data_IF_521126214583
#
_entry.id   IF_521126214583
#
_cell.length_a   1.000
_cell.length_b   1.000
_cell.length_c   1.000
_cell.angle_alpha   90.00
_cell.angle_beta   90.00
_cell.angle_gamma   90.00
#
_symmetry.space_group_name_H-M   'P 1'
#
loop_
_entity.id
_entity.type
_entity.pdbx_description
1 polymer ?
#
# COMPACT_ATOMS: atom_id res chain seq x y z
N UNK A 1 -23.73 4.03 -14.21
CA UNK A 1 -24.95 5.23 -14.02
C UNK A 1 -25.55 5.43 -12.99
N UNK A 2 -25.75 4.29 -12.12
CA UNK A 2 -26.91 4.38 -10.47
C UNK A 2 -25.32 5.07 -9.38
N UNK A 3 -24.41 4.64 -9.82
CA UNK A 3 -23.27 5.45 -8.66
C UNK A 3 -23.28 6.92 -8.73
N UNK A 4 -23.21 7.29 -10.23
CA UNK A 4 -22.86 8.70 -10.21
C UNK A 4 -24.23 9.58 -9.63
N UNK A 5 -25.02 9.39 -9.95
CA UNK A 5 -26.96 9.50 -9.74
C UNK A 5 -26.67 9.55 -7.96
N UNK A 6 -26.12 8.56 -7.23
CA UNK A 6 -26.24 8.88 -5.77
C UNK A 6 -25.29 9.58 -5.68
N UNK A 7 -23.98 9.76 -5.79
CA UNK A 7 -23.01 10.72 -5.47
C UNK A 7 -23.28 11.89 -5.57
N UNK A 8 -24.05 12.12 -6.88
CA UNK A 8 -24.75 13.78 -6.65
C UNK A 8 -25.55 13.95 -5.89
N UNK A 9 -27.04 13.03 -6.02
CA UNK A 9 -28.03 13.22 -5.02
C UNK A 9 -26.98 13.27 -3.55
N UNK A 10 -25.72 12.59 -2.80
CA UNK A 10 -25.65 12.69 -1.41
C UNK A 10 -24.62 14.58 -1.88
N UNK A 11 -24.15 14.50 -2.53
CA UNK A 11 -23.41 15.53 -2.23
C UNK A 11 -24.67 17.05 -2.50
N UNK A 12 -25.43 17.04 -3.44
CA UNK A 12 -27.11 17.65 -2.68
C UNK A 12 -27.80 17.84 -1.47
N UNK A 13 -27.80 16.77 -1.06
CA UNK A 13 -28.16 16.47 0.23
C UNK A 13 -27.21 17.09 1.52
N UNK A 14 -26.13 16.52 1.06
CA UNK A 14 -24.88 17.12 2.15
C UNK A 14 -24.87 18.90 2.24
N UNK A 15 -25.42 19.74 1.53
CA UNK A 15 -25.83 20.82 0.97
C UNK A 15 -26.92 21.72 1.84
N UNK A 16 -28.19 20.83 1.82
CA UNK A 16 -29.44 21.32 2.94
C UNK A 16 -29.64 20.91 3.73
N UNK A 17 -28.58 19.97 4.78
CA UNK A 17 -28.27 19.64 5.72
C UNK A 17 -27.64 21.35 6.57
N UNK A 18 -28.57 21.43 7.76
CA UNK A 18 -28.29 22.31 8.75
C UNK A 18 -27.00 21.42 9.06
N UNK A 19 -25.36 22.16 9.25
CA UNK A 19 -24.66 21.83 10.01
C UNK A 19 -25.12 22.07 11.10
N UNK A 20 -25.35 20.81 11.88
CA UNK A 20 -25.56 20.19 13.04
C UNK A 20 -23.95 19.75 13.70
N UNK A 21 -23.37 21.06 14.11
CA UNK A 21 -21.71 20.91 14.66
C UNK A 21 -21.94 19.18 14.33
N UNK A 22 -21.04 19.04 13.89
CA UNK A 22 -20.96 17.33 14.12
C UNK A 22 -20.27 17.92 15.81
N UNK A 23 -20.69 17.41 16.70
CA UNK A 23 -20.19 17.64 18.26
C UNK A 23 -19.16 16.81 18.31
N UNK A 24 -17.74 17.81 18.12
CA UNK A 24 -16.73 17.00 18.44
C UNK A 24 -16.95 16.08 19.98
N UNK A 25 -17.19 14.45 19.29
CA UNK A 25 -17.27 13.81 20.69
C UNK A 25 -15.65 13.88 21.81
N UNK A 26 -15.70 14.76 22.49
CA UNK A 26 -14.25 15.10 23.01
C UNK A 26 -13.72 14.00 23.80
N UNK A 27 -12.53 13.81 23.14
CA UNK A 27 -12.18 12.39 23.08
C UNK A 27 -12.08 12.13 24.60
N UNK A 28 -12.18 10.78 24.61
CA UNK A 28 -12.57 10.06 26.27
C UNK A 28 -11.07 9.68 26.39
N UNK A 29 -10.21 10.05 27.71
CA UNK A 29 -9.60 9.79 28.22
C UNK A 29 -9.35 8.13 28.42
N UNK A 30 -8.80 7.29 27.58
CA UNK A 30 -8.71 6.09 27.66
C UNK A 30 -7.42 5.90 29.09
N UNK A 31 -8.14 5.40 30.60
CA UNK A 31 -7.09 5.42 31.30
C UNK A 31 -5.87 3.83 31.03
N UNK A 32 -5.17 3.86 31.35
CA UNK A 32 -3.84 2.94 31.30
C UNK A 32 -4.39 1.57 31.70
N UNK A 33 -5.94 1.02 32.83
CA UNK A 33 -6.25 0.30 32.80
C UNK A 33 -7.29 -0.58 31.66
N UNK A 34 -7.72 0.59 31.22
CA UNK A 34 -8.56 0.36 30.11
C UNK A 34 -8.08 -0.21 29.02
N UNK A 35 -6.74 0.64 28.55
CA UNK A 35 -5.98 0.32 27.38
C UNK A 35 -5.12 -1.59 27.26
N UNK A 36 -5.13 -1.63 28.77
CA UNK A 36 -4.59 -3.03 29.16
C UNK A 36 -5.27 -3.97 29.10
N UNK A 37 -6.77 -3.46 29.45
CA UNK A 37 -7.78 -4.39 29.15
C UNK A 37 -8.58 -4.51 27.69
N UNK A 38 -8.65 -3.60 27.03
CA UNK A 38 -8.68 -3.43 25.49
C UNK A 38 -7.73 -4.07 24.22
N UNK A 39 -6.38 -4.20 24.81
CA UNK A 39 -5.25 -4.21 24.54
C UNK A 39 -5.18 -6.00 23.30
N UNK A 40 -5.26 -6.84 24.06
CA UNK A 40 -5.66 -8.40 23.91
C UNK A 40 -7.40 -8.34 23.03
N UNK A 41 -8.15 -7.88 23.46
CA UNK A 41 -9.16 -8.31 22.84
C UNK A 41 -9.23 -7.65 21.23
N UNK A 42 -8.43 -6.57 21.15
CA UNK A 42 -8.58 -5.68 20.24
C UNK A 42 -6.91 -6.32 19.13
N UNK A 43 -5.99 -6.70 19.42
CA UNK A 43 -4.39 -7.58 19.53
C UNK A 43 -5.04 -8.83 19.01
N UNK A 44 -5.77 -9.58 19.60
CA UNK A 44 -6.56 -11.37 19.15
C UNK A 44 -6.82 -11.65 18.07
N UNK A 45 -7.54 -10.63 17.23
CA UNK A 45 -7.92 -10.62 15.69
C UNK A 45 -6.93 -11.13 14.89
N UNK A 46 -6.23 -9.50 14.91
CA UNK A 46 -4.50 -9.71 14.34
C UNK A 46 -3.68 -10.88 14.27
N UNK A 47 -3.34 -11.14 15.28
CA UNK A 47 -2.93 -12.25 16.06
C UNK A 47 -2.97 -13.63 15.50
N UNK A 48 -4.34 -14.04 15.25
CA UNK A 48 -5.14 -15.09 14.44
C UNK A 48 -4.80 -14.78 13.21
N UNK A 49 -5.02 -13.86 12.69
CA UNK A 49 -5.15 -13.58 11.37
C UNK A 49 -4.09 -13.79 10.32
N UNK A 50 -3.09 -13.38 10.92
CA UNK A 50 -1.48 -13.26 10.74
C UNK A 50 -1.15 -14.86 11.22
N UNK A 51 -1.11 -14.99 12.53
CA UNK A 51 -0.46 -16.52 13.19
C UNK A 51 -1.08 -17.77 12.08
N UNK A 52 -2.25 -17.60 11.98
CA UNK A 52 -2.85 -18.66 11.42
C UNK A 52 -2.01 -19.21 10.02
N UNK A 53 -2.03 -18.13 9.11
CA UNK A 53 -1.26 -18.24 7.79
C UNK A 53 0.02 -18.75 7.79
N UNK A 54 0.81 -18.15 8.91
CA UNK A 54 2.39 -18.17 9.17
C UNK A 54 2.52 -19.74 9.65
N UNK A 55 1.75 -20.14 10.56
CA UNK A 55 1.80 -21.42 11.03
C UNK A 55 1.62 -22.59 10.15
N UNK A 56 0.54 -22.13 8.87
CA UNK A 56 0.12 -23.31 7.77
C UNK A 56 1.65 -23.13 6.34
N UNK A 57 2.32 -21.77 6.57
CA UNK A 57 3.24 -21.53 5.91
C UNK A 57 4.95 -22.16 6.37
N UNK A 58 4.63 -22.15 7.99
CA UNK A 58 5.80 -23.27 8.77
C UNK A 58 5.88 -24.26 8.22
N UNK A 59 4.49 -25.04 8.98
CA UNK A 59 4.06 -26.87 9.06
C UNK A 59 4.40 -26.99 7.19
N UNK A 60 4.12 -26.17 6.38
CA UNK A 60 4.38 -26.66 4.91
C UNK A 60 5.92 -26.97 4.32
N UNK A 61 6.76 -25.78 4.91
CA UNK A 61 7.98 -25.62 5.07
C UNK A 61 8.50 -26.63 5.66
N UNK A 62 8.38 -27.22 6.72
CA UNK A 62 8.57 -28.09 7.31
C UNK A 62 8.27 -29.45 6.78
N UNK A 63 7.39 -29.80 6.33
CA UNK A 63 6.50 -31.20 5.63
C UNK A 63 7.71 -31.25 4.60
N UNK A 64 7.62 -30.03 3.48
CA UNK A 64 8.76 -30.06 2.17
C UNK A 64 9.92 -30.26 2.80
N UNK A 65 10.49 -29.97 3.78
CA UNK A 65 11.78 -30.12 4.29
C UNK A 65 12.33 -31.83 4.23
N UNK A 66 11.33 -32.71 4.55
CA UNK A 66 11.42 -33.94 4.27
C UNK A 66 12.28 -34.78 3.17
N UNK A 67 11.72 -34.14 1.71
CA UNK A 67 12.07 -35.19 0.28
C UNK A 67 12.76 -33.83 -0.58
N UNK A 68 14.20 -33.69 -0.04
CA UNK A 68 15.20 -33.62 -0.93
C UNK A 68 15.52 -32.22 -2.52
N UNK A 69 14.70 -31.37 -1.94
CA UNK A 69 14.48 -30.40 -3.33
C UNK A 69 15.13 -28.78 -3.14
N UNK A 70 15.38 -28.49 -1.66
CA UNK A 70 16.16 -27.45 -1.29
C UNK A 70 17.48 -27.10 -2.42
N UNK A 71 17.29 -26.39 -3.20
CA UNK A 71 18.41 -25.92 -4.04
C UNK A 71 19.36 -24.51 -3.39
N UNK A 72 19.62 -24.90 -2.12
CA UNK A 72 20.47 -23.42 -1.71
C UNK A 72 21.17 -22.54 -2.64
N UNK A 73 21.99 -22.77 -3.72
CA UNK A 73 22.16 -22.25 -4.42
C UNK A 73 21.57 -21.14 -5.36
N UNK A 74 20.67 -22.08 -5.66
CA UNK A 74 19.72 -20.75 -6.31
C UNK A 74 18.50 -20.12 -5.71
N UNK A 75 18.12 -21.03 -4.28
CA UNK A 75 17.41 -19.73 -3.43
C UNK A 75 18.12 -18.47 -3.13
N UNK A 76 19.28 -18.24 -2.97
CA UNK A 76 20.54 -17.51 -2.35
C UNK A 76 20.58 -16.49 -3.86
N UNK A 77 20.49 -17.28 -5.56
CA UNK A 77 20.53 -16.50 -6.62
C UNK A 77 19.10 -15.47 -6.43
N UNK A 78 18.14 -16.18 -6.27
CA UNK A 78 16.48 -15.73 -6.50
C UNK A 78 16.02 -14.49 -4.76
N UNK A 79 16.84 -14.58 -4.47
CA UNK A 79 17.01 -14.09 -2.89
C UNK A 79 17.73 -12.72 -3.10
N UNK A 80 18.68 -13.19 -3.56
CA UNK A 80 19.98 -11.56 -4.39
C UNK A 80 18.76 -10.76 -5.33
N UNK A 81 18.59 -11.69 -6.21
CA UNK A 81 18.01 -10.80 -7.75
C UNK A 81 16.59 -9.87 -6.52
N UNK A 82 15.82 -10.43 -6.01
CA UNK A 82 14.58 -9.79 -5.19
C UNK A 82 14.96 -9.04 -4.32
N UNK A 83 16.37 -8.60 -3.83
CA UNK A 83 16.68 -7.64 -2.84
C UNK A 83 17.28 -7.22 -4.06
N UNK A 84 17.87 -7.07 -4.83
CA UNK A 84 18.53 -6.05 -5.40
C UNK A 84 17.50 -5.16 -6.60
N UNK A 85 16.25 -5.84 -6.91
CA UNK A 85 14.76 -4.76 -7.43
C UNK A 85 14.58 -4.23 -6.28
N UNK A 86 14.56 -5.07 -5.48
CA UNK A 86 14.00 -4.05 -4.20
C UNK A 86 14.96 -2.74 -3.50
N UNK A 87 16.19 -2.76 -3.69
CA UNK A 87 17.10 -1.97 -3.37
C UNK A 87 16.76 -0.76 -4.31
N UNK A 88 17.03 -1.34 -5.66
CA UNK A 88 16.66 -0.40 -6.88
C UNK A 88 15.30 0.57 -6.45
N UNK A 89 14.22 -0.04 -6.25
CA UNK A 89 12.91 0.40 -6.32
C UNK A 89 12.82 1.36 -4.83
N UNK A 90 13.37 1.04 -3.65
CA UNK A 90 13.62 1.45 -2.46
C UNK A 90 14.45 3.06 -2.89
N UNK A 91 15.76 3.24 -3.42
CA UNK A 91 16.33 4.46 -4.29
C UNK A 91 15.36 5.00 -4.94
N UNK A 92 15.22 4.61 -6.19
CA UNK A 92 13.89 5.39 -6.76
C UNK A 92 12.95 5.79 -6.55
N UNK A 93 12.07 5.63 -5.00
CA UNK A 93 10.63 6.04 -4.36
C UNK A 93 11.67 7.06 -3.74
N UNK A 94 12.75 6.64 -3.01
CA UNK A 94 13.41 7.87 -2.02
C UNK A 94 13.12 9.75 -3.13
N UNK A 95 14.26 8.65 -3.98
CA UNK A 95 14.48 10.22 -4.71
C UNK A 95 13.66 10.89 -5.10
N UNK A 96 12.22 9.75 -5.49
CA UNK A 96 10.86 10.70 -6.08
C UNK A 96 10.12 11.41 -4.61
N UNK A 97 10.14 10.61 -3.97
CA UNK A 97 9.39 11.17 -2.50
C UNK A 97 9.94 12.30 -1.98
N UNK A 98 11.64 12.35 -1.63
CA UNK A 98 12.21 13.21 -1.02
C UNK A 98 11.96 14.54 -1.37
N UNK A 99 12.15 15.20 -2.38
CA UNK A 99 11.47 16.36 -2.81
C UNK A 99 10.20 16.49 -2.46
N UNK A 100 9.27 15.96 -2.99
CA UNK A 100 7.83 16.28 -2.55
C UNK A 100 7.54 16.26 -1.04
N UNK A 101 8.15 15.50 -0.53
CA UNK A 101 8.45 15.56 1.31
C UNK A 101 8.87 16.61 1.62
N UNK A 102 9.91 17.48 0.90
CA UNK A 102 10.67 18.94 1.65
C UNK A 102 9.90 19.91 1.24
N UNK A 103 9.25 19.84 0.01
CA UNK A 103 7.93 20.93 -0.62
C UNK A 103 7.14 20.87 0.44
N UNK A 104 6.54 19.43 0.63
CA UNK A 104 5.26 19.85 1.31
C UNK A 104 5.43 20.15 2.99
N UNK A 105 6.49 20.27 3.34
CA UNK A 105 6.98 20.79 5.18
C UNK A 105 7.23 21.99 4.79
N UNK A 106 7.51 22.78 3.45
CA UNK A 106 8.29 24.20 3.59
C UNK A 106 6.64 24.99 2.85
N UNK A 107 5.83 24.51 1.93
CA UNK A 107 5.31 25.48 1.53
C UNK A 107 3.49 24.69 1.56
N UNK A 108 2.22 25.43 1.98
CA UNK A 108 1.07 24.99 2.09
C UNK A 108 0.20 26.04 0.70
N UNK A 109 0.03 24.98 -0.02
CA UNK A 109 -0.60 25.64 -1.02
C UNK A 109 -1.29 24.74 -2.15
N UNK A 110 -2.15 24.92 -2.75
CA UNK A 110 -2.78 24.01 -3.92
C UNK A 110 -1.92 23.56 -4.63
N UNK A 111 -1.15 23.70 -4.99
CA UNK A 111 -0.10 22.80 -6.15
C UNK A 111 0.59 21.68 -5.43
N UNK A 112 1.29 21.65 -3.32
CA UNK A 112 1.12 20.77 -3.23
C UNK A 112 -0.02 19.62 -2.41
N UNK A 113 -1.06 20.52 -2.52
CA UNK A 113 -2.25 19.48 -1.81
C UNK A 113 -2.84 18.97 -3.17
N UNK A 114 -2.14 19.08 -4.28
CA UNK A 114 -2.82 18.35 -5.70
C UNK A 114 -1.48 16.96 -5.61
N UNK A 115 -0.35 17.42 -5.54
CA UNK A 115 0.36 16.45 -5.34
C UNK A 115 0.58 15.56 -4.37
N UNK A 116 0.22 15.84 -3.32
CA UNK A 116 -0.01 14.72 -1.86
C UNK A 116 -1.34 13.90 -2.85
N UNK A 117 -2.44 14.65 -3.36
CA UNK A 117 -3.48 13.55 -3.70
C UNK A 117 -2.82 12.59 -4.74
N UNK A 118 -2.07 13.17 -5.65
CA UNK A 118 -1.84 12.13 -6.26
C UNK A 118 -0.82 11.37 -5.93
N UNK A 119 -0.18 11.34 -4.90
CA UNK A 119 0.75 10.27 -3.64
C UNK A 119 -0.73 9.30 -3.16
N UNK A 120 -1.59 9.75 -3.06
CA UNK A 120 -2.96 8.44 -2.59
C UNK A 120 -3.43 8.02 -3.30
N UNK A 121 -3.56 8.62 -4.40
CA UNK A 121 -4.08 7.67 -5.67
C UNK A 121 -4.00 6.50 -5.64
N UNK A 122 -2.35 5.98 -5.53
CA UNK A 122 -1.53 4.54 -5.70
C UNK A 122 -2.32 3.76 -4.78
N UNK A 123 -2.43 4.73 -3.66
CA UNK A 123 -3.29 3.60 -2.26
C UNK A 123 -4.36 3.37 -2.79
N UNK A 124 -5.20 3.84 -3.43
CA UNK A 124 -6.85 3.70 -4.07
C UNK A 124 -6.81 2.86 -5.12
N UNK A 125 -6.07 2.54 -6.25
CA UNK A 125 -5.91 2.01 -7.08
C UNK A 125 -5.47 0.54 -7.07
N UNK A 126 -6.29 -1.04 -7.35
CA UNK A 126 -5.77 -1.80 -6.94
C UNK A 126 -4.70 -2.16 -7.84
N UNK A 127 -3.18 -2.57 -7.16
CA UNK A 127 -2.15 -2.93 -7.54
C UNK A 127 -1.62 -3.43 -9.03
N UNK A 128 -2.83 -4.72 -9.01
CA UNK A 128 -2.78 -5.34 -10.10
C UNK A 128 -3.32 -4.37 -11.99
N UNK A 129 -4.28 -3.34 -11.84
CA UNK A 129 -4.49 -2.31 -12.98
C UNK A 129 -3.57 -1.53 -12.58
N UNK A 130 -2.73 -1.30 -11.60
CA UNK A 130 -1.88 -0.21 -12.08
C UNK A 130 -0.44 -1.31 -13.17
N UNK A 131 -0.33 -2.19 -12.50
CA UNK A 131 0.93 -3.17 -13.22
C UNK A 131 0.42 -3.60 -14.69
N UNK A 132 -0.76 -4.06 -14.77
CA UNK A 132 -1.67 -4.09 -16.41
C UNK A 132 -1.35 -2.96 -16.69
N UNK A 133 -1.39 -1.67 -16.52
CA UNK A 133 -1.17 -0.21 -17.04
C UNK A 133 0.07 -0.26 -17.88
N UNK A 134 0.39 -0.71 -16.91
CA UNK A 134 2.34 -0.17 -17.31
C UNK A 134 2.69 -1.41 -17.59
N UNK A 135 2.30 -2.63 -18.41
CA UNK A 135 2.77 -3.29 -19.57
C UNK A 135 1.89 -3.45 -20.60
N UNK A 136 1.03 -2.24 -20.61
CA UNK A 136 0.69 -2.07 -21.66
C UNK A 136 0.75 -0.76 -22.16
N UNK A 137 1.77 -0.06 -21.35
CA UNK A 137 1.97 1.20 -21.73
C UNK A 137 3.24 0.96 -22.27
N UNK A 138 4.30 0.47 -21.98
CA UNK A 138 5.10 -0.02 -22.22
C UNK A 138 5.37 -0.84 -23.37
N UNK A 139 4.52 -1.85 -23.82
CA UNK A 139 3.92 -2.61 -25.05
C UNK A 139 4.06 -1.11 -26.33
N UNK A 140 3.06 -0.65 -25.53
CA UNK A 140 2.33 0.85 -26.97
C UNK A 140 3.67 2.06 -27.30
N UNK A 141 3.77 2.40 -26.27
CA UNK A 141 5.18 3.39 -26.33
C UNK A 141 6.53 2.86 -26.76
N UNK A 142 7.12 2.19 -25.37
CA UNK A 142 7.98 1.61 -25.83
C UNK A 142 8.40 0.33 -25.29
N UNK A 143 8.49 -0.64 -26.57
CA UNK A 143 8.32 -2.04 -26.67
C UNK A 143 9.55 -2.56 -25.92
N UNK A 144 10.49 -2.06 -26.18
CA UNK A 144 12.57 -2.45 -25.45
C UNK A 144 11.97 -2.55 -24.35
N UNK A 145 10.91 -1.78 -23.12
CA UNK A 145 10.91 -1.67 -21.61
C UNK A 145 10.19 -2.89 -21.54
N UNK A 146 9.39 -3.67 -22.29
CA UNK A 146 8.40 -4.51 -22.14
C UNK A 146 9.41 -5.60 -21.31
N UNK A 147 8.87 -6.54 -20.80
CA UNK A 147 9.47 -8.07 -19.78
C UNK A 147 11.26 -7.34 -19.00
N UNK A 148 11.53 -6.46 -18.92
CA UNK A 148 12.90 -5.44 -18.27
C UNK A 148 12.86 -5.42 -16.91
N UNK A 149 13.83 -5.13 -16.13
CA UNK A 149 14.59 -4.32 -15.08
C UNK A 149 13.53 -3.20 -14.55
N UNK A 150 13.90 -2.45 -15.14
CA UNK A 150 13.63 -1.25 -15.36
C UNK A 150 12.03 -0.89 -15.37
N UNK A 151 10.96 -1.42 -16.12
CA UNK A 151 9.38 -2.05 -15.86
C UNK A 151 9.23 -2.22 -14.40
N UNK A 152 9.97 -3.43 -13.84
CA UNK A 152 9.58 -3.88 -12.71
C UNK A 152 9.88 -2.63 -11.38
N UNK A 153 11.20 -2.27 -11.65
CA UNK A 153 11.79 -1.45 -10.33
C UNK A 153 10.60 0.01 -10.80
N UNK A 154 10.34 0.51 -11.48
CA UNK A 154 9.29 1.39 -11.72
C UNK A 154 7.94 0.93 -11.04
N UNK A 155 7.43 0.16 -11.40
CA UNK A 155 6.52 -0.26 -10.85
C UNK A 155 6.46 -1.17 -9.08
N UNK A 156 7.32 -1.16 -8.46
CA UNK A 156 7.92 -1.37 -7.60
C UNK A 156 7.26 0.15 -6.36
N UNK A 157 8.05 0.99 -7.80
CA UNK A 157 8.45 2.46 -6.77
C UNK A 157 7.07 3.28 -6.57
N UNK A 158 5.90 2.79 -7.61
CA UNK A 158 4.07 3.27 -7.70
C UNK A 158 4.02 3.02 -6.41
#
# INVERSE_FOLDING_TARGET
>A
MLALVVVVGERAARRQLPRAAARAVAPRAVGRGMLVSLLPVVAVAPLIGVGVPLLGLLSRLLEAATLREIDVPRLLEAVGSTVGVAVAAALLAVALALPIAALAARYRGRLVTAIESVGYLGHALPGIVVGLSLVFFALAVVPALYQSIVVLVFAYAV
#
